data_IF_689801838882
#
_entry.id   IF_689801838882
#
_cell.length_a   1.000
_cell.length_b   1.000
_cell.length_c   1.000
_cell.angle_alpha   90.00
_cell.angle_beta   90.00
_cell.angle_gamma   90.00
#
_symmetry.space_group_name_H-M   'P 1'
#
loop_
_entity.id
_entity.type
_entity.pdbx_description
1 polymer ?
#
# COMPACT_ATOMS: atom_id res chain seq x y z
N UNK A 1 3.94 1.80 -22.67
CA UNK A 1 3.81 2.43 -21.25
C UNK A 1 2.54 3.71 -21.01
N UNK A 2 1.97 4.40 -22.14
CA UNK A 2 0.91 5.02 -22.31
C UNK A 2 -0.45 4.81 -22.47
N UNK A 3 -0.33 3.17 -23.03
CA UNK A 3 -1.38 2.50 -22.90
C UNK A 3 -2.11 2.64 -21.48
N UNK A 4 -1.38 2.56 -20.30
CA UNK A 4 -1.65 2.14 -19.08
C UNK A 4 -2.76 3.34 -18.48
N UNK A 5 -2.19 4.23 -18.89
CA UNK A 5 -3.04 5.42 -18.34
C UNK A 5 -4.37 5.60 -19.34
N UNK A 6 -4.66 4.61 -20.81
CA UNK A 6 -6.01 4.95 -20.82
C UNK A 6 -6.43 3.74 -20.43
N UNK A 7 -6.09 2.73 -20.38
CA UNK A 7 -6.44 1.63 -19.41
C UNK A 7 -7.30 2.16 -18.60
N UNK A 8 -7.15 3.18 -17.77
CA UNK A 8 -7.25 3.49 -16.34
C UNK A 8 -8.59 4.19 -16.55
N UNK A 9 -8.02 5.09 -17.31
CA UNK A 9 -9.48 5.91 -17.80
C UNK A 9 -10.48 5.28 -18.34
N UNK A 10 -10.34 3.92 -19.23
CA UNK A 10 -11.56 3.04 -19.52
C UNK A 10 -11.98 2.99 -18.39
N UNK A 11 -11.72 2.19 -17.39
CA UNK A 11 -12.41 1.50 -16.36
C UNK A 11 -12.95 2.52 -15.28
N UNK A 12 -12.44 3.64 -15.79
CA UNK A 12 -13.04 4.89 -14.72
C UNK A 12 -14.73 5.19 -15.22
N UNK A 13 -14.50 5.31 -16.83
CA UNK A 13 -15.65 5.73 -17.34
C UNK A 13 -16.68 4.51 -17.32
N UNK A 14 -16.41 3.19 -17.11
CA UNK A 14 -17.22 1.78 -16.99
C UNK A 14 -17.69 2.20 -15.40
N UNK A 15 -16.97 2.68 -14.82
CA UNK A 15 -17.50 2.78 -13.15
C UNK A 15 -18.52 3.55 -13.00
N UNK A 16 -18.81 4.59 -13.75
CA UNK A 16 -20.13 5.44 -14.16
C UNK A 16 -20.64 4.87 -14.58
N UNK A 17 -20.99 4.54 -15.53
CA UNK A 17 -21.92 3.61 -16.18
C UNK A 17 -22.63 2.59 -15.18
N UNK A 18 -21.80 2.03 -14.50
CA UNK A 18 -22.42 0.69 -13.56
C UNK A 18 -23.15 2.12 -12.37
N UNK A 19 -22.36 2.74 -11.87
CA UNK A 19 -23.29 3.76 -11.37
C UNK A 19 -24.39 4.11 -11.52
N UNK A 20 -24.61 4.12 -12.93
CA UNK A 20 -25.92 4.56 -13.41
C UNK A 20 -27.34 3.41 -12.77
N UNK A 21 -27.13 2.54 -12.95
CA UNK A 21 -27.82 1.44 -12.53
C UNK A 21 -27.79 0.97 -11.24
N UNK A 22 -28.10 2.71 -10.21
CA UNK A 22 -28.35 2.21 -9.12
C UNK A 22 -28.79 1.03 -8.42
N UNK A 23 -29.25 0.41 -8.95
CA UNK A 23 -30.17 -0.73 -8.31
C UNK A 23 -28.92 -1.94 -7.73
N UNK A 24 -28.37 -1.84 -8.56
CA UNK A 24 -27.25 -3.07 -8.50
C UNK A 24 -26.39 -2.91 -7.76
N UNK A 25 -26.31 -1.75 -6.69
CA UNK A 25 -25.22 -1.00 -5.85
C UNK A 25 -25.03 -2.00 -5.04
N UNK A 26 -26.17 -2.74 -4.96
CA UNK A 26 -25.73 -3.59 -3.60
C UNK A 26 -24.10 -4.11 -3.84
N UNK A 27 -23.44 -4.73 -4.66
CA UNK A 27 -22.81 -5.34 -4.17
C UNK A 27 -21.81 -4.62 -4.92
N UNK A 28 -20.97 -4.46 -3.50
CA UNK A 28 -20.06 -3.55 -3.65
C UNK A 28 -18.56 -4.84 -3.58
N UNK A 29 -17.70 -5.07 -4.97
CA UNK A 29 -17.31 -5.69 -5.18
C UNK A 29 -15.51 -5.27 -4.15
N UNK A 30 -15.20 -6.53 -3.70
CA UNK A 30 -13.87 -6.54 -2.91
C UNK A 30 -13.00 -6.25 -4.19
N UNK A 31 -11.58 -5.65 -3.50
CA UNK A 31 -10.30 -5.24 -4.25
C UNK A 31 -9.70 -6.77 -4.44
N UNK A 32 -9.21 -6.99 -5.67
CA UNK A 32 -8.01 -7.87 -5.79
C UNK A 32 -6.97 -7.18 -5.23
N UNK A 33 -5.49 -8.38 -4.94
CA UNK A 33 -4.35 -7.93 -4.19
C UNK A 33 -3.87 -6.69 -5.22
N UNK A 34 -4.07 -7.16 -6.77
CA UNK A 34 -3.19 -6.30 -7.24
C UNK A 34 -3.89 -4.87 -7.35
N UNK A 35 -4.60 -5.05 -7.18
CA UNK A 35 -5.55 -3.53 -6.95
C UNK A 35 -5.39 -2.38 -5.41
N UNK A 36 -5.07 -3.62 -4.80
CA UNK A 36 -4.64 -2.67 -3.53
C UNK A 36 -3.40 -2.57 -3.78
N UNK A 37 -2.44 -3.34 -4.39
CA UNK A 37 -1.35 -2.62 -4.58
C UNK A 37 -1.03 -1.66 -5.20
N UNK A 38 -1.52 -1.41 -6.42
CA UNK A 38 -1.43 -0.10 -6.68
C UNK A 38 -2.21 1.15 -6.32
N UNK A 39 -2.87 0.95 -5.21
CA UNK A 39 -3.22 1.76 -4.64
C UNK A 39 -1.96 2.57 -3.50
N UNK A 40 -1.42 1.21 -2.68
CA UNK A 40 -0.68 1.61 -1.84
C UNK A 40 0.80 2.28 -2.92
N UNK A 41 0.83 1.53 -3.95
CA UNK A 41 1.98 2.74 -4.58
C UNK A 41 1.66 4.58 -5.24
N UNK A 42 0.34 4.40 -5.09
CA UNK A 42 0.18 5.66 -5.81
C UNK A 42 -0.02 6.40 -4.31
N UNK A 43 -0.42 6.70 -3.17
CA UNK A 43 -0.08 6.81 -1.98
C UNK A 43 1.08 7.01 -1.33
N UNK A 44 1.75 6.40 -2.07
CA UNK A 44 3.28 6.06 -1.33
C UNK A 44 4.46 7.37 -2.94
N UNK A 45 3.52 7.25 -3.62
CA UNK A 45 4.10 8.29 -4.82
C UNK A 45 5.37 7.46 -5.57
N UNK A 46 4.98 5.99 -5.28
CA UNK A 46 5.99 5.05 -6.28
C UNK A 46 5.25 4.27 -7.63
N UNK A 47 6.31 3.76 -8.14
CA UNK A 47 5.98 2.66 -9.17
C UNK A 47 6.31 1.62 -8.54
N UNK A 48 5.88 0.48 -9.55
CA UNK A 48 5.83 -1.23 -8.71
C UNK A 48 7.36 -0.91 -8.95
N UNK A 49 8.55 -0.73 -10.19
CA UNK A 49 9.33 -1.68 -10.37
C UNK A 49 10.35 -0.62 -9.69
N UNK A 50 10.14 0.45 -8.96
CA UNK A 50 11.10 0.99 -8.32
C UNK A 50 10.70 0.19 -6.81
N UNK A 51 10.25 -0.85 -6.75
CA UNK A 51 9.94 -1.22 -4.89
C UNK A 51 9.87 -2.64 -4.87
N UNK A 52 10.00 -3.09 -4.03
CA UNK A 52 10.22 -4.71 -3.82
C UNK A 52 8.89 -5.28 -2.32
N UNK A 53 8.00 -5.62 -3.03
CA UNK A 53 6.84 -6.19 -2.51
C UNK A 53 7.64 -7.58 -1.31
N UNK A 54 7.82 -7.35 -0.27
CA UNK A 54 7.64 -8.46 0.59
C UNK A 54 6.31 -8.86 1.87
N UNK A 55 5.34 -8.77 1.64
CA UNK A 55 4.35 -8.95 1.85
C UNK A 55 2.66 -8.33 1.24
N UNK A 56 2.13 -9.03 0.65
CA UNK A 56 0.54 -8.69 0.39
C UNK A 56 -0.59 -10.17 0.50
N UNK A 57 -0.98 -9.53 1.68
CA UNK A 57 -1.87 -10.49 2.17
C UNK A 57 -3.19 -10.12 2.36
N UNK A 58 -4.56 -10.59 2.66
CA UNK A 58 -5.43 -9.90 3.23
C UNK A 58 -5.53 -10.20 4.48
N UNK A 59 -6.28 -9.43 5.56
CA UNK A 59 -6.17 -9.37 6.79
C UNK A 59 -7.61 -8.74 7.29
N UNK A 60 -7.80 -8.88 8.65
CA UNK A 60 -8.63 -8.11 9.05
C UNK A 60 -8.44 -7.36 10.29
N UNK A 61 -8.95 -6.40 10.05
CA UNK A 61 -8.28 -5.26 11.30
C UNK A 61 -9.32 -4.47 11.69
N UNK A 62 -9.97 -4.75 13.12
CA UNK A 62 -11.28 -3.92 13.84
C UNK A 62 -12.54 -4.49 13.28
N UNK A 63 -12.26 -5.44 12.62
CA UNK A 63 -13.78 -6.04 11.60
C UNK A 63 -13.59 -5.84 10.40
N UNK A 64 -12.78 -5.09 9.81
CA UNK A 64 -13.20 -4.55 8.65
C UNK A 64 -11.95 -5.67 7.55
N UNK A 65 -11.86 -6.31 6.23
CA UNK A 65 -11.21 -6.38 5.86
C UNK A 65 -9.87 -5.50 4.89
N UNK A 66 -8.98 -5.81 4.77
CA UNK A 66 -7.98 -5.15 4.51
C UNK A 66 -6.80 -5.58 3.86
N UNK A 67 -6.05 -5.12 2.95
CA UNK A 67 -4.70 -6.23 2.64
C UNK A 67 -3.59 -5.59 3.44
N UNK A 68 -2.97 -6.27 3.75
CA UNK A 68 -1.67 -5.65 4.65
C UNK A 68 -0.88 -5.98 3.44
N UNK A 69 0.22 -4.46 2.61
CA UNK A 69 0.97 -4.25 2.06
C UNK A 69 2.21 -4.02 2.55
N UNK A 70 3.54 -4.24 2.08
CA UNK A 70 4.81 -4.33 2.89
C UNK A 70 5.54 -4.22 1.90
N UNK A 71 6.17 -3.04 1.53
CA UNK A 71 7.53 -3.22 0.11
C UNK A 71 8.76 -2.60 0.72
N UNK A 72 9.01 -2.36 -0.31
CA UNK A 72 10.63 -1.50 0.51
C UNK A 72 11.26 -0.85 -0.64
N UNK A 73 11.53 0.61 -0.22
CA UNK A 73 11.98 1.62 -1.35
C UNK A 73 13.17 2.13 -0.91
N UNK A 74 14.22 2.05 -1.11
CA UNK A 74 15.37 3.23 -0.98
C UNK A 74 15.53 2.79 0.53
N UNK A 75 16.00 1.51 1.09
CA UNK A 75 16.29 1.51 2.13
C UNK A 75 14.74 1.71 3.60
N UNK A 76 14.02 2.10 2.97
CA UNK A 76 12.55 2.46 3.86
C UNK A 76 11.72 1.25 3.48
N UNK A 77 11.18 1.15 4.56
CA UNK A 77 9.76 0.11 4.56
C UNK A 77 8.63 0.65 5.08
N UNK A 78 8.03 0.54 3.79
CA UNK A 78 6.39 1.13 3.80
C UNK A 78 5.98 -0.26 4.23
N UNK A 79 4.38 0.18 5.52
CA UNK A 79 3.91 -0.94 5.69
C UNK A 79 2.21 -0.30 5.36
N UNK A 80 1.03 -0.54 5.07
CA UNK A 80 -0.31 -0.03 5.13
C UNK A 80 -1.59 -1.11 4.85
N UNK A 81 -1.93 -0.68 5.01
CA UNK A 81 -3.53 -1.40 5.42
C UNK A 81 -4.43 -0.69 4.22
N UNK A 82 -4.76 -1.34 3.42
CA UNK A 82 -6.00 -1.10 2.27
C UNK A 82 -7.30 -1.43 2.32
N UNK A 83 -8.42 -1.04 2.69
CA UNK A 83 -9.49 -1.18 2.91
C UNK A 83 -9.92 -2.01 1.21
N UNK A 84 -10.68 -3.31 1.80
CA UNK A 84 -10.81 -4.04 0.44
C UNK A 84 -11.95 -3.59 0.20
N UNK A 85 -13.05 -3.13 0.54
CA UNK A 85 -13.98 -2.86 -0.21
C UNK A 85 -13.98 -1.13 -0.63
N UNK A 86 -12.99 -0.19 0.08
CA UNK A 86 -13.23 1.33 -0.59
C UNK A 86 -11.57 1.49 -0.81
N UNK A 87 -10.83 1.21 -0.49
CA UNK A 87 -9.70 0.99 -1.39
C UNK A 87 -8.59 2.19 -0.61
N UNK A 88 -9.67 2.50 0.57
CA UNK A 88 -8.71 4.03 1.51
C UNK A 88 -7.61 3.01 2.29
N UNK A 89 -6.78 3.82 2.38
CA UNK A 89 -5.76 3.65 3.26
C UNK A 89 -6.31 3.49 4.53
N UNK A 90 -6.23 2.80 5.39
CA UNK A 90 -6.63 3.02 6.98
C UNK A 90 -5.35 2.82 7.57
N UNK A 91 -4.27 2.38 7.16
CA UNK A 91 -3.01 2.09 8.21
C UNK A 91 -1.89 2.22 7.54
N UNK A 92 -1.06 3.54 7.78
CA UNK A 92 0.06 3.43 6.82
C UNK A 92 1.55 3.81 8.38
N UNK A 93 2.12 3.52 8.11
CA UNK A 93 3.44 3.27 8.42
C UNK A 93 4.44 3.55 8.02
N UNK A 94 6.15 3.68 7.96
CA UNK A 94 7.15 4.11 7.32
C UNK A 94 8.12 3.78 8.63
N UNK A 95 9.39 3.11 8.16
CA UNK A 95 10.49 2.57 8.77
C UNK A 95 11.94 2.70 8.17
N UNK A 96 12.23 3.30 8.32
CA UNK A 96 13.97 2.79 7.96
C UNK A 96 14.56 2.24 7.94
N UNK A 97 14.79 1.52 7.14
CA UNK A 97 15.52 0.42 7.41
C UNK A 97 17.00 0.14 7.82
N UNK A 98 17.34 0.47 9.15
CA UNK A 98 18.46 0.44 9.70
C UNK A 98 19.02 -1.47 9.83
N UNK A 99 19.79 -1.07 9.55
CA UNK A 99 20.45 -2.72 9.21
C UNK A 99 21.01 -3.09 10.78
N UNK A 100 21.23 -2.39 11.26
CA UNK A 100 21.42 -3.12 12.36
C UNK A 100 21.77 -2.32 13.55
N UNK A 101 21.02 -2.06 14.64
CA UNK A 101 20.73 -1.07 15.42
C UNK A 101 21.75 -1.68 16.83
N UNK A 102 22.90 -2.51 16.45
CA UNK A 102 23.47 -2.12 17.09
C UNK A 102 24.30 -1.20 17.66
N UNK A 103 24.83 -0.24 17.00
CA UNK A 103 25.10 1.43 16.66
C UNK A 103 25.00 1.68 17.85
N UNK A 104 24.02 1.28 18.07
CA UNK A 104 23.12 2.55 20.06
C UNK A 104 24.63 2.03 20.29
N UNK A 105 24.68 1.30 20.82
CA UNK A 105 25.47 0.76 21.66
C UNK A 105 27.03 1.66 21.48
N UNK A 106 27.48 1.49 20.20
CA UNK A 106 28.84 2.66 20.68
C UNK A 106 28.43 3.56 20.93
N UNK A 107 28.17 4.17 20.52
CA UNK A 107 27.50 5.89 20.70
C UNK A 107 27.66 6.04 22.09
N UNK A 108 27.04 5.33 23.25
CA UNK A 108 27.30 4.94 24.31
C UNK A 108 28.87 4.94 24.85
N UNK A 109 29.36 4.14 24.14
CA UNK A 109 30.79 4.10 24.52
C UNK A 109 31.78 4.83 23.61
N UNK A 110 31.55 5.92 22.94
CA UNK A 110 31.89 7.16 22.12
C UNK A 110 31.89 8.43 23.18
N UNK A 111 30.97 8.11 23.96
CA UNK A 111 30.95 9.63 24.91
C UNK A 111 31.26 9.04 25.99
N UNK A 112 31.53 7.87 26.52
CA UNK A 112 31.90 7.53 27.74
C UNK A 112 33.38 7.85 28.06
N UNK A 113 33.73 7.70 26.91
CA UNK A 113 35.55 8.11 26.68
C UNK A 113 36.03 9.51 27.68
N UNK A 114 35.11 10.12 27.50
CA UNK A 114 36.39 11.07 28.15
C UNK A 114 36.91 10.85 29.10
#
# INVERSE_FOLDING_TARGET
MKSLKKIIATVLVAVMVACGCAAACAQQKALTAEEAKEIALDFAGLKADQVTFTKVKPDRDDGRMVYEIEFVYNGIEYEMDVDQLTGRITDFDKDYFHGHDRDDDDWDDFFDFD
#
